data_IF_220544683092
#
_entry.id   IF_220544683092
#
_cell.length_a   1.000
_cell.length_b   1.000
_cell.length_c   1.000
_cell.angle_alpha   90.00
_cell.angle_beta   90.00
_cell.angle_gamma   90.00
#
_symmetry.space_group_name_H-M   'P 1'
#
loop_
_entity.id
_entity.type
_entity.pdbx_description
1 polymer ?
#
# COMPACT_ATOMS: atom_id res chain seq x y z
N UNK A 1 12.83 14.67 18.47
CA UNK A 1 12.57 15.63 19.79
C UNK A 1 11.44 15.34 20.22
N UNK A 2 10.45 15.65 19.57
CA UNK A 2 8.82 15.58 20.15
C UNK A 2 8.29 14.50 20.42
N UNK A 3 8.55 14.03 19.32
CA UNK A 3 7.93 12.21 19.63
C UNK A 3 9.23 11.30 20.78
N UNK A 4 10.17 11.68 20.35
CA UNK A 4 11.13 11.08 21.66
C UNK A 4 10.76 11.18 23.01
N UNK A 5 10.53 12.60 22.94
CA UNK A 5 9.92 13.54 24.41
C UNK A 5 8.58 12.57 24.97
N UNK A 6 7.81 12.66 23.65
CA UNK A 6 6.73 11.80 24.31
C UNK A 6 6.78 10.43 25.11
N UNK A 7 7.57 9.62 23.86
CA UNK A 7 7.91 8.38 24.47
C UNK A 7 8.51 8.11 25.63
N UNK A 8 9.76 9.05 25.82
CA UNK A 8 9.96 8.69 27.59
C UNK A 8 9.18 9.15 28.56
N UNK A 9 8.11 10.10 28.68
CA UNK A 9 7.00 10.26 29.03
C UNK A 9 6.48 9.26 29.53
N UNK A 10 5.88 8.09 29.05
CA UNK A 10 5.04 7.36 28.39
C UNK A 10 5.95 5.87 28.52
N UNK A 11 7.41 5.89 28.98
CA UNK A 11 7.87 4.95 29.00
C UNK A 11 7.82 3.76 27.99
N UNK A 12 7.54 4.40 26.56
CA UNK A 12 7.45 3.94 25.31
C UNK A 12 8.50 3.92 24.82
N UNK A 13 8.32 2.49 23.60
CA UNK A 13 9.94 2.90 22.33
C UNK A 13 8.99 3.78 21.26
N UNK A 14 10.14 4.84 20.81
CA UNK A 14 10.07 5.73 20.06
C UNK A 14 9.59 5.60 18.39
N UNK A 15 9.87 4.01 18.45
CA UNK A 15 9.85 3.26 16.57
C UNK A 15 8.15 3.09 17.20
N UNK A 16 7.93 2.18 18.08
CA UNK A 16 6.38 2.01 18.39
C UNK A 16 5.25 3.04 18.27
N UNK A 17 5.81 3.93 19.19
CA UNK A 17 5.24 5.39 19.09
C UNK A 17 4.45 6.08 17.70
N UNK A 18 5.58 6.26 16.52
CA UNK A 18 5.44 6.64 15.59
C UNK A 18 4.86 5.48 14.54
N UNK A 19 4.92 4.16 14.84
CA UNK A 19 4.08 3.69 14.04
C UNK A 19 3.04 3.52 14.39
N UNK A 20 2.47 3.49 15.87
CA UNK A 20 1.01 3.61 16.20
C UNK A 20 0.67 5.00 15.65
N UNK A 21 1.02 5.96 16.09
CA UNK A 21 0.70 7.44 15.56
C UNK A 21 0.31 7.20 14.10
N UNK A 22 0.76 6.66 13.11
CA UNK A 22 0.98 6.99 12.00
C UNK A 22 -0.83 5.45 11.29
N UNK A 23 -1.02 4.89 12.17
CA UNK A 23 -2.02 4.40 12.18
C UNK A 23 -2.90 4.77 12.65
N UNK A 24 -2.67 5.32 13.59
CA UNK A 24 -4.22 5.86 14.65
C UNK A 24 -4.37 7.57 13.43
N UNK A 25 -3.33 8.26 12.46
CA UNK A 25 -3.73 8.98 11.98
C UNK A 25 -4.68 8.53 11.03
N UNK A 26 -4.92 7.70 10.39
CA UNK A 26 -5.37 6.93 9.40
C UNK A 26 -7.05 7.15 9.98
N UNK A 27 -7.72 7.58 10.99
CA UNK A 27 -8.78 8.05 11.10
C UNK A 27 -9.61 9.08 10.97
N UNK A 28 -8.92 10.36 11.23
CA UNK A 28 -8.96 11.97 11.29
C UNK A 28 -8.56 12.04 9.36
N UNK A 29 -7.44 11.42 8.75
CA UNK A 29 -7.77 11.38 7.67
C UNK A 29 -8.82 10.72 6.44
N UNK A 30 -9.09 9.82 6.77
CA UNK A 30 -10.35 8.95 6.03
C UNK A 30 -11.56 10.12 6.50
N UNK A 31 -12.14 11.23 7.60
CA UNK A 31 -12.93 12.05 7.68
C UNK A 31 -12.46 13.26 6.55
N UNK A 32 -11.09 13.70 6.67
CA UNK A 32 -10.52 14.14 5.41
C UNK A 32 -10.61 13.90 4.28
N UNK A 33 -10.44 12.73 3.75
CA UNK A 33 -10.64 12.07 2.71
C UNK A 33 -12.09 12.48 2.53
N UNK A 34 -13.25 11.91 3.19
CA UNK A 34 -14.21 11.43 2.92
C UNK A 34 -15.15 13.55 2.86
N UNK A 35 -14.36 14.51 3.37
CA UNK A 35 -15.20 15.54 3.39
C UNK A 35 -15.02 16.45 2.27
N UNK A 36 -13.43 15.86 1.85
CA UNK A 36 -12.87 17.37 0.40
C UNK A 36 -12.60 16.03 -0.56
N UNK A 37 -11.65 15.03 -0.56
CA UNK A 37 -11.53 14.46 -1.67
C UNK A 37 -12.61 13.78 -3.11
N UNK A 38 -13.43 13.08 -1.71
CA UNK A 38 -14.30 11.64 -2.29
C UNK A 38 -15.21 12.59 -3.14
N UNK A 39 -15.72 11.61 -4.22
CA UNK A 39 -15.83 12.35 -5.94
C UNK A 39 -14.85 13.01 -6.13
N UNK A 40 -13.77 13.63 -5.80
CA UNK A 40 -12.77 14.28 -7.04
C UNK A 40 -12.26 12.83 -7.92
N UNK A 41 -11.72 13.52 -9.13
CA UNK A 41 -11.54 12.60 -10.10
C UNK A 41 -9.96 11.66 -9.36
N UNK A 42 -10.65 10.35 -9.64
CA UNK A 42 -9.04 9.39 -9.43
C UNK A 42 -7.51 10.19 -9.48
N UNK A 43 -7.24 10.60 -10.47
CA UNK A 43 -5.83 11.14 -9.81
C UNK A 43 -5.22 12.23 -9.02
N UNK A 44 -6.68 12.81 -8.84
CA UNK A 44 -6.11 14.21 -7.62
C UNK A 44 -6.49 13.23 -6.59
N UNK A 45 -7.45 12.01 -6.16
CA UNK A 45 -7.28 11.31 -5.02
C UNK A 45 -6.35 10.81 -5.08
N UNK A 46 -5.87 10.15 -5.98
CA UNK A 46 -4.42 9.45 -6.18
C UNK A 46 -2.94 10.02 -5.33
N UNK A 47 -3.04 11.31 -6.26
CA UNK A 47 -1.99 12.47 -5.64
C UNK A 47 -1.85 12.63 -4.25
N UNK A 48 -3.08 12.68 -3.27
CA UNK A 48 -3.59 12.56 -2.10
C UNK A 48 -2.50 11.74 -1.47
N UNK A 49 -3.30 10.65 -1.71
CA UNK A 49 -2.83 9.31 -1.11
C UNK A 49 -1.43 9.34 -1.39
N UNK A 50 -0.89 9.51 -2.33
CA UNK A 50 0.75 9.69 -2.42
C UNK A 50 1.32 10.69 -1.22
N UNK A 51 0.91 11.75 -1.15
CA UNK A 51 1.41 12.94 -0.69
C UNK A 51 1.04 12.50 0.60
N UNK A 52 0.14 12.12 1.55
CA UNK A 52 -0.27 11.63 3.01
C UNK A 52 0.66 10.84 3.18
N UNK A 53 0.34 9.68 2.04
CA UNK A 53 1.02 8.33 2.60
C UNK A 53 2.36 8.42 2.70
N UNK A 54 3.21 9.63 2.07
CA UNK A 54 4.03 9.22 1.73
C UNK A 54 5.26 10.17 2.83
N UNK A 55 4.13 11.14 3.47
CA UNK A 55 4.10 11.88 5.02
C UNK A 55 4.54 11.15 6.07
N UNK A 56 3.43 10.42 5.75
CA UNK A 56 3.88 9.13 7.25
C UNK A 56 4.68 8.53 7.21
N UNK A 57 4.88 8.14 5.40
CA UNK A 57 6.05 6.52 5.43
C UNK A 57 7.36 7.68 5.80
N UNK A 58 7.70 9.21 6.08
CA UNK A 58 9.04 9.56 6.42
C UNK A 58 8.87 9.75 7.59
N UNK A 59 7.83 10.14 8.23
CA UNK A 59 7.40 10.59 10.09
C UNK A 59 7.94 9.38 10.51
N UNK A 60 7.47 7.75 9.82
CA UNK A 60 7.92 6.89 10.59
C UNK A 60 9.02 6.15 10.65
N UNK A 61 9.94 6.17 9.50
CA UNK A 61 11.22 5.94 9.18
C UNK A 61 12.05 7.04 8.85
N UNK A 62 11.58 8.25 8.53
CA UNK A 62 12.88 9.28 8.09
C UNK A 62 13.12 8.76 6.40
N UNK A 63 14.13 8.86 6.41
CA UNK A 63 15.14 8.42 5.16
C UNK A 63 15.09 7.14 4.62
N UNK A 64 14.57 6.12 4.94
CA UNK A 64 14.41 4.71 4.73
C UNK A 64 13.60 4.80 3.98
N UNK A 65 12.05 5.66 4.21
CA UNK A 65 11.28 5.31 3.40
C UNK A 65 11.61 5.73 1.67
N UNK A 66 12.92 6.19 1.44
CA UNK A 66 13.30 5.85 -0.13
C UNK A 66 13.51 4.54 -0.27
N UNK A 67 12.74 2.85 0.41
CA UNK A 67 12.65 1.46 0.55
C UNK A 67 11.85 1.69 -0.18
N UNK A 68 10.25 2.69 0.00
CA UNK A 68 9.00 2.00 -0.38
C UNK A 68 8.88 3.01 -1.71
N UNK A 69 9.95 4.12 -2.06
CA UNK A 69 10.30 4.73 -3.29
C UNK A 69 10.48 3.36 -4.33
N UNK A 70 11.56 2.88 -4.04
CA UNK A 70 12.12 2.17 -4.75
C UNK A 70 10.98 0.49 -5.01
N UNK A 71 10.36 0.38 -4.01
CA UNK A 71 9.27 -0.63 -4.33
C UNK A 71 8.01 -0.35 -5.19
N UNK A 72 7.85 0.80 -5.44
CA UNK A 72 6.99 1.75 -6.25
C UNK A 72 7.52 1.44 -7.76
N UNK A 73 8.62 1.70 -7.67
CA UNK A 73 9.02 1.88 -9.27
C UNK A 73 9.70 0.23 -9.86
N UNK A 74 9.75 -0.21 -9.36
CA UNK A 74 9.73 -1.90 -9.13
C UNK A 74 8.98 -2.67 -9.76
N UNK A 75 7.42 -1.93 -9.13
CA UNK A 75 5.98 -2.37 -8.95
C UNK A 75 5.67 -1.87 -10.74
N UNK A 76 5.79 -0.32 -11.05
CA UNK A 76 5.93 -0.11 -11.96
C UNK A 76 6.75 -0.66 -13.10
N UNK A 77 7.81 -0.67 -13.05
CA UNK A 77 8.50 -2.01 -14.44
C UNK A 77 8.24 -3.31 -14.39
N UNK A 78 7.56 -3.50 -13.83
CA UNK A 78 7.42 -5.27 -13.50
C UNK A 78 5.73 -5.63 -14.38
N UNK A 79 5.16 -4.80 -13.84
CA UNK A 79 3.58 -4.58 -14.32
C UNK A 79 3.07 -4.16 -15.88
N UNK A 80 4.58 -3.13 -16.06
CA UNK A 80 4.00 -2.33 -17.64
C UNK A 80 4.73 -2.87 -18.38
N UNK A 81 6.02 -3.46 -18.47
CA UNK A 81 7.14 -3.75 -18.58
C UNK A 81 6.82 -5.31 -18.97
N UNK A 82 6.84 -6.76 -18.53
CA UNK A 82 6.45 -7.79 -18.30
C UNK A 82 5.33 -8.29 -18.12
N UNK A 83 4.50 -7.49 -17.38
CA UNK A 83 3.50 -7.92 -16.79
C UNK A 83 2.84 -8.61 -17.81
N UNK A 84 1.66 -9.63 -17.21
CA UNK A 84 1.10 -10.92 -18.04
C UNK A 84 1.71 -12.12 -18.43
N UNK A 85 3.57 -12.27 -17.94
CA UNK A 85 4.02 -13.54 -18.19
C UNK A 85 4.35 -14.05 -17.04
N UNK A 86 4.58 -15.24 -17.30
CA UNK A 86 5.34 -16.22 -15.49
C UNK A 86 6.71 -15.09 -15.42
N UNK A 87 7.59 -14.79 -15.93
CA UNK A 87 8.34 -14.19 -15.75
C UNK A 87 7.90 -12.99 -14.82
N UNK A 88 7.15 -12.31 -14.83
CA UNK A 88 7.05 -11.07 -14.25
C UNK A 88 6.26 -11.67 -12.75
N UNK A 89 5.75 -12.60 -12.47
CA UNK A 89 5.61 -13.27 -11.07
C UNK A 89 6.82 -13.54 -10.36
N UNK A 90 7.43 -14.25 -11.46
CA UNK A 90 9.11 -14.74 -10.93
C UNK A 90 9.91 -13.31 -10.34
N UNK A 91 9.71 -12.32 -10.93
CA UNK A 91 10.33 -10.75 -10.67
C UNK A 91 9.95 -10.29 -9.80
N UNK A 92 8.31 -10.43 -9.55
CA UNK A 92 8.21 -9.91 -8.13
C UNK A 92 8.15 -10.40 -7.14
N UNK A 93 8.53 -11.55 -7.08
CA UNK A 93 9.02 -12.57 -5.64
C UNK A 93 10.47 -12.27 -5.48
N UNK A 94 11.33 -12.45 -6.71
CA UNK A 94 13.08 -11.97 -6.37
C UNK A 94 13.12 -10.47 -5.51
N UNK A 95 11.71 -9.76 -6.55
CA UNK A 95 12.19 -8.22 -6.30
C UNK A 95 11.91 -7.92 -5.06
N UNK A 96 10.70 -8.17 -4.61
CA UNK A 96 9.75 -7.49 -3.27
C UNK A 96 9.91 -8.65 -1.96
N UNK A 97 10.27 -9.98 -2.40
CA UNK A 97 10.30 -10.63 -1.19
C UNK A 97 12.06 -10.82 -0.67
N UNK A 98 13.06 -10.86 -1.95
CA UNK A 98 14.35 -11.01 -1.58
C UNK A 98 14.76 -9.17 -1.53
N UNK A 99 14.28 -8.08 -2.44
CA UNK A 99 14.56 -7.16 -1.38
C UNK A 99 14.10 -7.00 -0.01
N UNK A 100 12.96 -7.70 0.67
CA UNK A 100 12.72 -7.17 1.91
C UNK A 100 13.61 -8.18 2.85
N UNK A 101 14.16 -9.39 1.99
CA UNK A 101 14.75 -10.48 3.09
C UNK A 101 16.38 -9.74 3.26
N UNK A 102 16.92 -9.49 2.34
CA UNK A 102 18.06 -8.36 2.41
C UNK A 102 17.99 -6.76 2.97
N UNK A 103 16.90 -6.79 3.49
CA UNK A 103 16.69 -5.51 4.77
C UNK A 103 16.80 -6.58 5.94
N UNK A 104 16.24 -7.41 5.87
CA UNK A 104 16.01 -7.93 6.88
C UNK A 104 17.30 -8.85 8.03
N UNK A 105 18.41 -8.92 6.51
CA UNK A 105 20.08 -9.31 6.85
C UNK A 105 20.45 -8.08 7.61
N UNK A 106 20.32 -7.06 6.80
CA UNK A 106 21.13 -5.87 7.48
C UNK A 106 20.49 -4.54 8.46
N UNK A 107 19.32 -5.17 8.93
CA UNK A 107 18.58 -3.87 9.58
C UNK A 107 17.89 -4.76 11.03
N UNK A 108 17.79 -5.97 11.25
CA UNK A 108 17.14 -6.54 12.13
C UNK A 108 18.22 -6.92 13.18
N UNK A 109 17.80 -6.58 14.83
CA UNK A 109 18.74 -7.61 15.85
C UNK A 109 18.06 -8.75 16.23
N UNK A 110 19.06 -9.19 17.37
CA UNK A 110 18.24 -10.51 18.30
C UNK A 110 16.83 -9.33 18.90
N UNK A 111 16.76 -8.01 18.91
CA UNK A 111 15.72 -7.66 19.64
C UNK A 111 14.30 -7.29 19.02
N UNK A 112 13.59 -7.32 19.13
CA UNK A 112 12.44 -7.03 18.33
C UNK A 112 12.31 -5.59 17.71
N UNK A 113 12.86 -5.08 16.57
CA UNK A 113 12.72 -3.81 15.96
C UNK A 113 12.00 -3.31 15.39
N UNK A 114 11.20 -2.04 14.88
CA UNK A 114 10.59 -1.43 14.15
C UNK A 114 11.38 -0.59 13.67
N UNK A 115 11.12 -0.82 12.02
CA UNK A 115 12.22 -0.25 11.03
C UNK A 115 11.17 -0.50 9.76
N UNK A 116 11.69 0.44 8.82
CA UNK A 116 11.47 0.34 7.54
C UNK A 116 10.64 -1.20 6.92
N UNK A 117 11.60 -2.12 7.52
CA UNK A 117 10.60 -3.47 7.03
C UNK A 117 9.58 -3.54 7.61
N UNK A 118 9.17 -3.47 8.46
CA UNK A 118 8.21 -3.23 9.09
C UNK A 118 6.92 -2.83 8.20
N UNK A 119 6.51 -1.82 8.09
CA UNK A 119 5.16 -1.22 6.49
C UNK A 119 5.87 -1.81 5.32
N UNK A 120 7.14 -2.35 4.85
CA UNK A 120 7.67 -2.56 3.63
C UNK A 120 7.20 -4.13 3.15
N UNK A 121 6.60 -4.99 4.62
CA UNK A 121 6.30 -6.34 4.54
C UNK A 121 4.90 -6.00 3.76
N UNK A 122 4.04 -5.19 4.47
CA UNK A 122 2.81 -4.92 3.39
C UNK A 122 3.02 -4.62 2.17
N UNK A 123 3.93 -3.72 1.70
CA UNK A 123 4.17 -3.35 0.47
C UNK A 123 4.76 -4.74 -0.88
N UNK A 124 5.74 -5.05 -0.02
CA UNK A 124 6.27 -6.74 -0.42
C UNK A 124 4.74 -7.57 -1.08
N UNK A 125 3.97 -7.85 -0.17
CA UNK A 125 2.39 -8.71 -0.06
C UNK A 125 1.62 -7.70 -1.06
N UNK A 126 1.13 -6.22 -1.10
CA UNK A 126 0.78 -5.63 -2.06
C UNK A 126 1.11 -6.23 -3.40
N UNK A 127 2.49 -5.78 -3.88
CA UNK A 127 2.73 -5.35 -5.35
C UNK A 127 3.14 -6.60 -5.54
N UNK A 128 3.21 -7.73 -5.00
CA UNK A 128 3.50 -9.15 -5.46
C UNK A 128 1.85 -9.72 -5.65
N UNK A 129 0.97 -9.20 -4.90
CA UNK A 129 -0.66 -9.70 -4.92
C UNK A 129 -0.93 -8.44 -6.46
N UNK A 130 -0.63 -7.45 -6.98
CA UNK A 130 -0.62 -6.84 -8.15
C UNK A 130 -0.61 -7.58 -9.32
N UNK A 131 1.11 -8.02 -9.09
CA UNK A 131 2.17 -8.58 -10.44
C UNK A 131 1.13 -9.87 -10.77
N UNK A 132 0.70 -11.00 -9.40
CA UNK A 132 -0.20 -11.86 -10.21
C UNK A 132 -1.67 -11.47 -10.28
N UNK A 133 -2.36 -10.69 -9.66
CA UNK A 133 -3.72 -10.16 -10.03
C UNK A 133 -3.82 -9.49 -11.69
N UNK A 134 -2.40 -8.94 -12.46
CA UNK A 134 -2.28 -8.62 -13.82
C UNK A 134 -1.73 -9.84 -14.14
N UNK A 135 -0.99 -11.01 -14.46
CA UNK A 135 -1.16 -12.25 -14.71
C UNK A 135 -2.76 -12.86 -14.74
N UNK A 136 -3.52 -12.76 -13.66
CA UNK A 136 -4.46 -13.47 -13.95
C UNK A 136 -5.38 -12.65 -15.25
N UNK A 137 -5.23 -10.98 -15.33
CA UNK A 137 -6.03 -10.24 -16.11
C UNK A 137 -5.49 -10.90 -17.53
N UNK A 138 -4.37 -11.20 -17.75
CA UNK A 138 -3.96 -11.83 -19.32
C UNK A 138 -4.33 -13.36 -19.58
N UNK A 139 -5.03 -14.12 -18.58
CA UNK A 139 -5.20 -14.89 -18.55
C UNK A 139 -6.36 -15.64 -18.35
N UNK A 140 -7.37 -14.34 -18.39
CA UNK A 140 -8.78 -14.46 -17.80
C UNK A 140 -9.73 -15.48 -18.11
N UNK A 141 -9.87 -15.88 -19.16
CA UNK A 141 -10.55 -17.03 -19.78
C UNK A 141 -10.37 -18.02 -18.99
N UNK A 142 -8.90 -18.59 -18.64
CA UNK A 142 -9.05 -20.27 -17.62
C UNK A 142 -9.12 -19.91 -16.50
N UNK A 143 -10.00 -18.54 -15.97
CA UNK A 143 -9.47 -18.72 -14.52
C UNK A 143 -10.70 -18.99 -13.36
N UNK A 144 -10.54 -19.58 -12.08
CA UNK A 144 -11.53 -19.62 -11.52
C UNK A 144 -12.06 -18.50 -11.21
N UNK A 145 -13.52 -18.44 -10.73
CA UNK A 145 -14.83 -17.45 -10.75
C UNK A 145 -14.05 -16.73 -9.61
N UNK A 146 -13.34 -17.20 -8.36
CA UNK A 146 -13.08 -16.21 -7.25
C UNK A 146 -11.73 -15.46 -7.64
N UNK A 147 -10.75 -15.92 -8.41
CA UNK A 147 -9.47 -15.36 -8.85
C UNK A 147 -10.01 -13.70 -10.11
N UNK A 148 -11.19 -14.03 -10.71
CA UNK A 148 -11.79 -13.40 -11.68
C UNK A 148 -12.70 -11.82 -10.97
N UNK A 149 -12.55 -12.16 -10.24
CA UNK A 149 -12.84 -11.41 -9.11
C UNK A 149 -11.49 -9.88 -8.82
N UNK A 150 -10.42 -10.16 -8.86
CA UNK A 150 -9.35 -9.67 -8.52
C UNK A 150 -8.19 -9.27 -9.61
N UNK A 151 -8.37 -10.27 -10.75
CA UNK A 151 -8.01 -10.29 -12.23
C UNK A 151 -7.88 -8.83 -12.55
N UNK A 152 -6.76 -7.79 -13.26
CA UNK A 152 -6.56 -6.59 -13.55
C UNK A 152 -6.15 -6.82 -15.23
N UNK A 153 -6.98 -6.43 -16.07
CA UNK A 153 -6.94 -6.41 -17.25
C UNK A 153 -6.17 -5.20 -17.87
N UNK A 154 -6.89 -4.10 -17.09
CA UNK A 154 -5.89 -2.71 -17.82
C UNK A 154 -4.65 -2.41 -16.12
N UNK A 155 -3.52 -2.54 -16.80
CA UNK A 155 -2.77 -2.37 -16.47
C UNK A 155 -2.40 -0.70 -15.42
N UNK A 156 -1.96 -0.72 -14.33
CA UNK A 156 -1.80 0.75 -13.31
C UNK A 156 -0.74 1.90 -14.11
N UNK A 157 -0.96 3.12 -13.96
CA UNK A 157 0.21 3.59 -13.85
C UNK A 157 0.61 3.79 -13.23
N UNK A 158 1.89 4.46 -12.94
CA UNK A 158 2.90 5.20 -12.02
C UNK A 158 2.19 5.52 -10.50
N UNK A 159 1.31 6.28 -10.94
CA UNK A 159 0.68 7.75 -9.80
C UNK A 159 -0.63 6.22 -9.11
N UNK A 160 -1.13 5.65 -9.80
CA UNK A 160 -2.19 4.65 -9.27
C UNK A 160 -1.33 3.75 -8.00
N UNK A 161 -0.14 3.19 -8.90
CA UNK A 161 0.56 2.48 -8.31
C UNK A 161 1.40 2.64 -7.00
N UNK A 162 1.65 4.01 -7.16
CA UNK A 162 1.98 4.87 -6.05
C UNK A 162 0.91 4.85 -4.78
N UNK A 163 -0.06 5.25 -5.34
CA UNK A 163 -1.55 5.29 -4.66
C UNK A 163 -2.16 3.81 -3.52
N UNK A 164 -1.28 3.22 -4.68
CA UNK A 164 -1.98 2.15 -4.25
C UNK A 164 -1.19 1.51 -2.94
N UNK A 165 0.31 1.45 -3.25
CA UNK A 165 1.42 1.22 -2.24
C UNK A 165 1.45 1.85 -1.15
N UNK A 166 0.81 3.19 -1.27
CA UNK A 166 1.10 4.43 0.19
C UNK A 166 -0.15 4.40 0.74
N UNK A 167 -1.33 3.72 0.33
CA UNK A 167 -2.93 4.32 1.22
C UNK A 167 -2.58 4.03 2.50
N UNK A 168 -3.00 5.28 3.38
CA UNK A 168 -2.71 5.58 4.42
C UNK A 168 -3.80 4.39 5.68
N UNK A 169 -4.57 3.91 4.86
CA UNK A 169 -5.46 3.43 5.48
C UNK A 169 -4.77 1.73 5.89
N UNK A 170 -3.86 1.18 5.41
CA UNK A 170 -3.33 -0.01 5.40
C UNK A 170 -1.98 -0.48 4.85
N UNK A 171 -0.88 0.44 5.05
CA UNK A 171 0.39 0.80 4.33
C UNK A 171 1.07 0.25 5.34
N UNK A 172 0.59 0.66 6.63
CA UNK A 172 1.79 0.38 8.22
C UNK A 172 1.39 -0.87 8.40
N UNK A 173 0.20 -1.32 8.65
CA UNK A 173 -0.08 -2.15 9.36
C UNK A 173 -1.28 -3.02 8.91
N UNK A 174 -1.82 -2.92 7.66
CA UNK A 174 -2.35 -4.11 6.74
C UNK A 174 -4.39 -2.87 7.24
N UNK A 175 -4.97 -3.62 6.98
CA UNK A 175 -5.35 -5.02 6.21
C UNK A 175 -4.77 -4.95 4.95
N UNK A 176 -4.61 -5.95 4.05
CA UNK A 176 -4.14 -6.39 2.85
C UNK A 176 -5.75 -6.29 2.11
N UNK A 177 -5.24 -5.73 0.44
CA UNK A 177 -6.29 -5.23 -0.51
C UNK A 177 -5.63 -5.71 -1.65
N UNK A 178 -6.94 -6.21 -2.72
CA UNK A 178 -6.25 -6.22 -4.17
C UNK A 178 -6.41 -4.80 -5.37
N UNK A 179 -5.52 -4.41 -6.52
CA UNK A 179 -5.69 -3.31 -6.89
C UNK A 179 -7.38 -3.22 -7.38
N UNK A 180 -8.49 -4.41 -7.58
CA UNK A 180 -9.57 -4.07 -7.91
C UNK A 180 -10.41 -3.39 -6.68
N UNK A 181 -10.40 -3.76 -5.53
CA UNK A 181 -11.11 -3.41 -4.15
C UNK A 181 -10.54 -1.39 -4.50
N UNK A 182 -9.35 -1.49 -4.60
CA UNK A 182 -8.71 0.01 -4.29
C UNK A 182 -9.53 0.57 -5.78
N UNK A 183 -8.96 0.19 -6.72
CA UNK A 183 -10.60 1.00 -7.47
C UNK A 183 -11.68 1.01 -7.41
N UNK A 184 -12.53 0.22 -6.82
CA UNK A 184 -14.07 0.23 -6.45
C UNK A 184 -14.23 1.13 -5.34
N UNK A 185 -13.00 1.36 -4.31
CA UNK A 185 -12.94 2.74 -3.62
C UNK A 185 -12.81 3.55 -3.98
N UNK A 186 -12.31 4.30 -4.70
CA UNK A 186 -11.59 5.43 -5.39
C UNK A 186 -12.94 6.07 -6.03
N UNK A 187 -13.29 5.14 -7.14
CA UNK A 187 -14.51 5.13 -7.87
C UNK A 187 -15.83 5.11 -7.19
N UNK A 188 -15.90 5.00 -6.13
CA UNK A 188 -17.38 5.46 -5.13
C UNK A 188 -18.28 4.16 -5.25
N UNK A 189 -17.77 3.00 -6.20
CA UNK A 189 -18.77 1.78 -6.16
C UNK A 189 -19.18 1.10 -5.41
N UNK A 190 -19.00 1.15 -4.11
CA UNK A 190 -19.40 0.95 -2.91
C UNK A 190 -20.61 1.65 -1.80
N UNK A 191 -21.15 3.17 -2.42
CA UNK A 191 -21.90 3.85 -2.53
C UNK A 191 -22.90 2.99 -2.87
N UNK A 192 -24.25 3.95 -2.15
CA UNK A 192 -25.98 4.00 -2.44
C UNK A 192 -25.72 5.34 -3.45
N UNK A 193 -26.85 5.30 -4.46
CA UNK A 193 -27.22 6.29 -5.04
C UNK A 193 -27.16 7.84 -4.50
N UNK A 194 -27.22 7.56 -3.22
CA UNK A 194 -27.48 9.33 -2.24
C UNK A 194 -26.16 9.46 -1.97
N UNK A 195 -24.67 8.24 -2.45
CA UNK A 195 -23.54 8.79 -2.21
C UNK A 195 -23.18 8.11 -0.83
N UNK A 196 -23.89 7.24 0.03
CA UNK A 196 -23.80 6.96 1.47
C UNK A 196 -23.11 5.69 1.41
N UNK A 197 -22.59 5.29 2.51
CA UNK A 197 -22.43 3.83 2.91
C UNK A 197 -23.62 2.90 2.47
N UNK A 198 -22.99 2.24 1.96
CA UNK A 198 -24.40 0.72 1.60
C UNK A 198 -24.43 0.41 3.38
N UNK A 199 -26.06 0.51 3.69
CA UNK A 199 -26.14 -0.12 4.73
C UNK A 199 -25.78 -2.16 4.62
N UNK A 200 -24.85 -2.19 5.62
CA UNK A 200 -24.57 -3.63 5.72
C UNK A 200 -25.78 -4.55 5.57
N UNK A 201 -26.51 -5.54 4.78
CA UNK A 201 -27.52 -6.43 5.07
C UNK A 201 -27.26 -7.45 6.53
#
# INVERSE_FOLDING_TARGET
>A
MVVGTLADLINAREDGLRLLLCVLAGYPLAVIHRSFLYNKPANVQHAAFVAIGLTLYIFNSGFDSIHALIAILMAYGITNFIGGTRESVIAAHICFLGYLLVGYWYVESEAYDITWTTPYCIMTLRFTGLVMDIYDGAHFETLKADQKKTAIKEKPGLLEIAAFGLFYTGTFAGPQFTLSKFRAYVNGDWLDENGQPRQSA
#
